data_IF_950144283439
#
_entry.id   IF_950144283439
#
_cell.length_a   1.000
_cell.length_b   1.000
_cell.length_c   1.000
_cell.angle_alpha   90.00
_cell.angle_beta   90.00
_cell.angle_gamma   90.00
#
_symmetry.space_group_name_H-M   'P 1'
#
loop_
_entity.id
_entity.type
_entity.pdbx_description
1 polymer ?
#
# COMPACT_ATOMS: atom_id res chain seq x y z
N UNK A 1 21.82 35.00 -22.80
CA UNK A 1 20.55 34.25 -23.38
C UNK A 1 20.77 32.34 -22.50
N UNK A 2 19.84 32.43 -21.71
CA UNK A 2 19.59 31.20 -20.83
C UNK A 2 19.33 29.92 -21.49
N UNK A 3 20.02 28.85 -21.07
CA UNK A 3 20.01 27.79 -21.96
C UNK A 3 18.83 26.86 -20.91
N UNK A 4 17.36 26.57 -21.68
CA UNK A 4 16.24 25.80 -20.97
C UNK A 4 16.92 24.34 -21.15
N UNK A 5 16.85 23.88 -20.33
CA UNK A 5 17.35 22.19 -19.73
C UNK A 5 16.29 21.71 -20.60
N UNK A 6 16.34 20.27 -21.22
CA UNK A 6 15.25 19.76 -21.44
C UNK A 6 14.44 18.98 -20.72
N UNK A 7 13.28 18.93 -19.72
CA UNK A 7 12.34 18.47 -19.12
C UNK A 7 12.36 16.47 -18.95
N UNK A 8 13.53 15.88 -18.19
CA UNK A 8 13.38 14.71 -18.18
C UNK A 8 12.20 14.26 -18.40
N UNK A 9 12.36 13.57 -20.15
CA UNK A 9 10.83 12.93 -20.23
C UNK A 9 10.88 11.63 -19.27
N UNK A 10 10.26 11.58 -18.19
CA UNK A 10 10.07 11.20 -17.17
C UNK A 10 9.49 9.52 -18.40
N UNK A 11 10.40 8.93 -18.59
CA UNK A 11 9.98 7.37 -19.13
C UNK A 11 8.54 6.84 -18.78
N UNK A 12 7.86 6.65 -19.65
CA UNK A 12 6.66 6.16 -18.67
C UNK A 12 7.07 4.78 -19.23
N UNK A 13 7.51 4.32 -18.08
CA UNK A 13 7.67 3.11 -17.92
C UNK A 13 6.27 2.33 -18.00
N UNK A 14 6.06 1.42 -19.00
CA UNK A 14 4.76 0.49 -18.89
C UNK A 14 4.96 0.04 -18.34
N UNK A 15 4.08 0.39 -17.00
CA UNK A 15 3.67 -0.82 -15.57
C UNK A 15 3.79 -1.91 -16.26
N UNK A 16 3.77 -2.92 -15.08
CA UNK A 16 3.38 -4.35 -15.21
C UNK A 16 2.04 -4.31 -14.83
N UNK A 17 1.66 -5.07 -15.33
CA UNK A 17 0.43 -5.54 -15.01
C UNK A 17 -0.17 -5.74 -13.19
N UNK A 18 0.65 -6.20 -12.86
CA UNK A 18 1.14 -6.43 -11.20
C UNK A 18 1.34 -5.12 -10.84
N UNK A 19 2.31 -3.85 -11.32
CA UNK A 19 2.31 -3.31 -10.88
C UNK A 19 0.74 -1.75 -10.83
N UNK A 20 -0.10 -1.93 -12.10
CA UNK A 20 -0.93 -1.78 -12.13
C UNK A 20 -2.33 -1.57 -11.24
N UNK A 21 -2.52 -3.14 -11.22
CA UNK A 21 -3.24 -3.55 -10.00
C UNK A 21 -2.85 -3.33 -8.57
N UNK A 22 -1.59 -2.98 -8.24
CA UNK A 22 -1.50 -2.58 -7.32
C UNK A 22 -1.26 -1.08 -6.18
N UNK A 23 -1.13 -0.53 -7.60
CA UNK A 23 -1.33 0.90 -7.93
C UNK A 23 -2.70 0.92 -7.69
N UNK A 24 -3.65 0.37 -8.53
CA UNK A 24 -5.30 0.59 -8.50
C UNK A 24 -6.03 0.07 -6.79
N UNK A 25 -5.35 -0.93 -6.57
CA UNK A 25 -5.65 -1.40 -5.03
C UNK A 25 -5.15 -0.11 -4.09
N UNK A 26 -3.67 0.12 -4.09
CA UNK A 26 -3.64 1.05 -3.51
C UNK A 26 -4.26 2.44 -3.31
N UNK A 27 -4.41 2.67 -4.26
CA UNK A 27 -5.25 4.14 -4.48
C UNK A 27 -6.95 3.99 -3.39
N UNK A 28 -7.65 2.40 -4.25
CA UNK A 28 -8.94 2.12 -3.70
C UNK A 28 -8.35 2.10 -1.92
N UNK A 29 -7.57 1.47 -1.32
CA UNK A 29 -7.80 1.69 -0.12
C UNK A 29 -7.27 2.85 0.51
N UNK A 30 -6.47 3.81 -0.36
CA UNK A 30 -6.21 5.39 0.61
C UNK A 30 -7.46 6.28 -0.20
N UNK A 31 -8.55 5.89 -0.86
CA UNK A 31 -9.82 6.74 -1.04
C UNK A 31 -10.23 6.68 0.71
N UNK A 32 -10.98 8.38 0.36
CA UNK A 32 -11.69 8.41 2.18
C UNK A 32 -12.20 7.67 2.30
N UNK A 33 -13.34 7.64 1.76
CA UNK A 33 -14.46 6.54 1.95
C UNK A 33 -13.66 5.41 2.64
N UNK A 34 -13.03 4.78 1.67
CA UNK A 34 -12.11 3.37 1.99
C UNK A 34 -11.33 3.69 3.49
N UNK A 35 -10.97 4.30 3.80
CA UNK A 35 -10.44 5.11 4.84
C UNK A 35 -11.38 5.10 5.84
N UNK A 36 -12.11 5.82 6.25
CA UNK A 36 -13.74 5.91 6.74
C UNK A 36 -14.08 4.59 7.40
N UNK A 37 -14.87 4.31 6.20
CA UNK A 37 -15.28 2.74 6.60
C UNK A 37 -14.29 1.66 6.23
N UNK A 38 -12.69 1.58 7.04
CA UNK A 38 -11.84 0.85 6.77
C UNK A 38 -12.11 -0.67 6.14
N UNK A 39 -12.64 0.21 5.05
CA UNK A 39 -13.09 -1.36 3.63
C UNK A 39 -12.67 -0.78 2.20
N UNK A 40 -12.51 -1.64 1.24
CA UNK A 40 -12.11 -1.51 0.26
C UNK A 40 -12.66 -2.35 -0.96
N UNK A 41 -13.13 -2.10 -1.91
CA UNK A 41 -14.07 -3.39 -2.96
C UNK A 41 -12.75 -3.34 -3.71
N UNK A 42 -12.42 -4.42 -4.09
CA UNK A 42 -11.56 -4.40 -5.67
C UNK A 42 -12.49 -5.57 -6.45
N UNK A 43 -12.70 -4.91 -7.59
CA UNK A 43 -12.73 -5.81 -8.78
C UNK A 43 -11.59 -6.06 -9.89
N UNK A 44 -11.67 -7.19 -10.14
CA UNK A 44 -10.79 -7.74 -11.22
C UNK A 44 -11.26 -6.87 -12.67
N UNK A 45 -10.26 -6.40 -13.37
CA UNK A 45 -10.43 -5.88 -14.35
C UNK A 45 -10.33 -7.02 -15.68
N UNK A 46 -10.24 -7.21 -16.22
CA UNK A 46 -10.06 -7.71 -18.09
C UNK A 46 -8.12 -7.45 -18.15
N UNK A 47 -7.97 -6.40 -18.13
CA UNK A 47 -6.46 -6.16 -18.22
C UNK A 47 -5.55 -6.95 -16.81
N UNK A 48 -6.32 -7.33 -15.74
CA UNK A 48 -5.86 -7.62 -14.31
C UNK A 48 -5.14 -9.55 -15.29
N UNK A 49 -4.26 -10.03 -15.34
CA UNK A 49 -3.72 -11.25 -15.31
C UNK A 49 -4.28 -12.00 -14.06
N UNK A 50 -4.58 -13.28 -14.48
CA UNK A 50 -4.48 -14.09 -13.42
C UNK A 50 -3.53 -14.36 -11.84
N UNK A 51 -2.19 -14.44 -13.11
CA UNK A 51 -0.88 -14.39 -12.15
C UNK A 51 -0.77 -13.11 -11.20
N UNK A 52 -1.12 -11.83 -12.10
CA UNK A 52 -0.84 -10.69 -11.50
C UNK A 52 -2.09 -10.23 -10.25
N UNK A 53 -3.43 -10.86 -10.53
CA UNK A 53 -4.47 -11.09 -9.45
C UNK A 53 -4.09 -11.71 -8.29
N UNK A 54 -3.64 -13.28 -8.58
CA UNK A 54 -3.46 -14.03 -7.79
C UNK A 54 -2.37 -13.49 -6.68
N UNK A 55 -0.90 -12.91 -7.08
CA UNK A 55 0.12 -12.34 -6.53
C UNK A 55 -0.29 -11.48 -5.32
N UNK A 56 -0.96 -10.44 -6.42
CA UNK A 56 -1.55 -9.35 -5.22
C UNK A 56 -2.62 -10.06 -4.02
N UNK A 57 -3.18 -10.78 -4.19
CA UNK A 57 -4.24 -11.34 -3.34
C UNK A 57 -3.29 -12.25 -2.33
N UNK A 58 -2.41 -12.97 -2.84
CA UNK A 58 -1.68 -13.46 -1.99
C UNK A 58 -0.82 -12.73 -0.62
N UNK A 59 -0.16 -11.51 -1.54
CA UNK A 59 0.66 -10.53 -0.44
C UNK A 59 -0.33 -9.94 0.59
N UNK A 60 -1.45 -9.46 -0.06
CA UNK A 60 -2.78 -8.57 0.77
C UNK A 60 -3.26 -9.85 1.59
N UNK A 61 -3.54 -11.53 1.55
CA UNK A 61 -3.26 -12.30 3.05
C UNK A 61 -2.36 -12.37 3.48
N UNK A 62 -1.47 -12.48 3.27
CA UNK A 62 -0.15 -12.11 4.28
C UNK A 62 -0.20 -10.89 4.94
N UNK A 63 -0.93 -9.99 5.06
CA UNK A 63 -0.74 -8.68 5.74
C UNK A 63 -1.60 -9.11 7.08
N UNK A 64 -1.04 -9.11 7.98
CA UNK A 64 -1.58 -9.03 9.41
C UNK A 64 -2.39 -7.79 9.61
N UNK A 65 -3.97 -8.23 10.18
CA UNK A 65 -5.05 -7.05 10.55
C UNK A 65 -5.43 -7.20 9.08
N UNK A 66 -5.75 -7.54 7.96
CA UNK A 66 -6.18 -7.43 6.73
C UNK A 66 -7.09 -8.87 7.05
N UNK A 67 -8.28 -8.06 6.96
CA UNK A 67 -9.46 -9.55 6.52
C UNK A 67 -9.84 -9.30 4.90
N UNK A 68 -9.62 -10.41 4.13
CA UNK A 68 -10.22 -10.51 2.85
C UNK A 68 -11.37 -11.30 2.97
N UNK A 69 -12.26 -11.19 1.93
CA UNK A 69 -13.38 -11.58 1.94
C UNK A 69 -13.81 -11.66 0.11
N UNK A 70 -13.88 -12.88 -0.13
CA UNK A 70 -14.43 -12.82 -1.26
C UNK A 70 -15.79 -13.17 -1.96
N UNK A 71 -16.63 -11.71 -2.60
CA UNK A 71 -17.64 -11.83 -2.70
C UNK A 71 -18.52 -12.82 -3.81
N UNK A 72 -17.64 -12.16 -4.85
CA UNK A 72 -17.88 -12.81 -6.06
C UNK A 72 -16.95 -13.39 -6.38
N UNK A 73 -16.55 -14.20 -7.77
CA UNK A 73 -15.97 -14.58 -9.01
C UNK A 73 -15.67 -12.86 -9.36
N UNK A 74 -13.82 -13.04 -8.89
CA UNK A 74 -13.14 -11.12 -9.81
C UNK A 74 -13.48 -10.19 -8.94
N UNK A 75 -14.56 -10.45 -7.49
CA UNK A 75 -14.68 -9.32 -6.65
C UNK A 75 -14.43 -9.84 -4.92
N UNK A 76 -13.49 -9.26 -4.34
CA UNK A 76 -12.66 -9.33 -3.15
C UNK A 76 -13.51 -7.97 -2.06
N UNK A 77 -13.70 -8.00 -1.06
CA UNK A 77 -13.81 -7.15 -0.07
C UNK A 77 -12.25 -7.48 0.72
N UNK A 78 -11.83 -6.25 1.03
CA UNK A 78 -10.92 -5.89 2.17
C UNK A 78 -10.88 -5.41 3.00
N UNK A 79 -11.30 -5.68 4.43
CA UNK A 79 -11.48 -4.94 5.71
C UNK A 79 -10.31 -5.06 6.27
N UNK A 80 -9.70 -3.73 7.21
CA UNK A 80 -8.96 -3.84 8.18
C UNK A 80 -9.54 -3.01 9.42
N UNK A 81 -8.77 -3.13 10.57
CA UNK A 81 -8.98 -2.20 12.03
C UNK A 81 -7.83 -1.37 11.85
N UNK A 82 -8.55 -0.43 12.98
CA UNK A 82 -7.22 0.33 12.85
C UNK A 82 -6.53 -0.26 14.19
N UNK A 83 -4.79 -0.51 13.96
CA UNK A 83 -3.79 -0.99 14.66
C UNK A 83 -4.33 -0.39 16.15
N UNK A 84 -4.77 -1.36 16.72
CA UNK A 84 -4.80 -0.47 18.08
C UNK A 84 -3.47 0.06 18.92
N UNK A 85 -2.71 1.23 19.15
CA UNK A 85 -1.97 1.99 19.35
C UNK A 85 -1.09 1.10 20.86
N UNK A 86 -1.44 -0.02 20.93
CA UNK A 86 -1.16 -1.26 21.88
C UNK A 86 0.03 -2.26 20.50
N UNK A 87 0.16 -2.07 19.43
CA UNK A 87 1.14 -2.10 18.40
C UNK A 87 2.68 -1.10 18.24
N UNK A 88 2.56 -0.61 19.92
CA UNK A 88 3.66 0.22 19.70
C UNK A 88 4.79 -0.77 19.55
N UNK A 89 5.62 -0.71 18.39
CA UNK A 89 7.18 -0.79 17.82
C UNK A 89 7.74 -1.14 19.15
N UNK A 90 7.96 -2.36 19.63
CA UNK A 90 8.95 -2.77 20.82
C UNK A 90 10.15 -2.02 20.01
N UNK A 91 10.56 -0.87 20.01
CA UNK A 91 11.93 -1.10 19.14
C UNK A 91 12.51 0.62 18.80
N UNK A 92 12.13 1.85 19.62
CA UNK A 92 13.09 2.41 20.16
C UNK A 92 14.03 2.76 20.93
N UNK A 93 15.15 1.75 21.10
CA UNK A 93 15.81 2.19 21.81
C UNK A 93 16.55 3.39 22.67
N UNK A 94 15.91 3.35 24.01
CA UNK A 94 16.52 4.41 24.87
C UNK A 94 17.87 4.86 24.41
N UNK A 95 17.98 6.22 23.46
CA UNK A 95 19.16 6.55 23.02
C UNK A 95 19.60 7.82 24.53
N UNK A 96 20.22 6.84 25.63
CA UNK A 96 20.93 7.50 26.48
C UNK A 96 22.11 8.31 26.05
N UNK A 97 21.51 9.73 26.15
CA UNK A 97 22.43 11.37 26.32
C UNK A 97 23.20 11.10 27.44
N UNK A 98 24.38 10.38 27.22
CA UNK A 98 25.24 10.40 28.42
C UNK A 98 26.38 12.09 28.07
N UNK A 99 25.21 13.22 28.48
CA UNK A 99 25.80 14.85 28.73
C UNK A 99 26.78 14.46 29.62
N UNK A 100 28.21 14.12 29.21
CA UNK A 100 29.33 14.61 29.35
C UNK A 100 29.47 16.17 29.61
N UNK A 101 28.98 16.97 30.90
CA UNK A 101 29.01 18.04 31.22
C UNK A 101 30.40 18.48 32.55
N UNK A 102 31.11 18.81 32.13
CA UNK A 102 32.62 19.62 32.78
C UNK A 102 32.11 20.96 34.14
N UNK A 103 32.16 20.27 35.24
CA UNK A 103 32.67 21.79 36.02
C UNK A 103 33.70 21.59 36.80
#
# INVERSE_FOLDING_TARGET
>A
MAKQKPAKQQQRRELTDLERLGLRISSMINAPKAQLERRAVIHRLDTDTDEAWDGVMELLRETDGLEMTVIEEGVVELRWHQQSDDDRYVGDGEIEVVEEGVE
#
